data_IF_788808870780
#
_entry.id   IF_788808870780
#
_cell.length_a   1.000
_cell.length_b   1.000
_cell.length_c   1.000
_cell.angle_alpha   90.00
_cell.angle_beta   90.00
_cell.angle_gamma   90.00
#
_symmetry.space_group_name_H-M   'P 1'
#
loop_
_entity.id
_entity.type
_entity.pdbx_description
1 polymer ?
#
# COMPACT_ATOMS: atom_id res chain seq x y z
N UNK A 1 -6.46 11.34 10.30
CA UNK A 1 -7.54 10.61 10.31
C UNK A 1 -7.90 10.19 8.79
N UNK A 2 -7.76 8.89 8.47
CA UNK A 2 -7.20 7.99 7.70
C UNK A 2 -7.63 8.34 6.24
N UNK A 3 -7.97 9.54 5.81
CA UNK A 3 -7.73 9.87 4.53
C UNK A 3 -6.85 9.40 3.38
N UNK A 4 -5.64 9.69 3.76
CA UNK A 4 -4.61 9.60 3.40
C UNK A 4 -4.18 8.39 3.37
N UNK A 5 -4.11 7.05 3.86
CA UNK A 5 -4.02 5.78 3.76
C UNK A 5 -5.10 4.97 3.11
N UNK A 6 -6.29 5.89 3.09
CA UNK A 6 -7.70 5.22 2.12
C UNK A 6 -7.28 5.65 1.02
N UNK A 7 -6.91 6.79 0.42
CA UNK A 7 -6.22 7.11 -0.74
C UNK A 7 -5.00 6.16 -1.11
N UNK A 8 -4.06 5.87 -0.33
CA UNK A 8 -3.25 5.29 -0.56
C UNK A 8 -3.75 3.57 -0.74
N UNK A 9 -4.31 3.43 -0.22
CA UNK A 9 -5.31 1.73 -0.78
C UNK A 9 -5.81 2.63 -2.36
N UNK A 10 -6.27 2.97 -2.23
CA UNK A 10 -7.26 3.30 -3.82
C UNK A 10 -6.73 3.60 -4.55
N UNK A 11 -4.92 3.54 -4.62
CA UNK A 11 -3.81 3.88 -5.90
C UNK A 11 -3.39 3.15 -5.75
N UNK A 12 -3.37 0.93 -5.27
CA UNK A 12 -2.50 -0.06 -4.90
C UNK A 12 -3.26 -0.96 -5.87
N UNK A 13 -2.66 -1.76 -6.78
CA UNK A 13 -3.21 -3.44 -6.79
C UNK A 13 -3.24 -4.15 -5.51
N UNK A 14 -3.71 -4.94 -5.03
CA UNK A 14 -4.05 -5.78 -4.37
C UNK A 14 -4.06 -7.51 -4.88
N UNK A 15 -3.79 -7.87 -5.44
CA UNK A 15 -3.40 -9.37 -5.75
C UNK A 15 -3.88 -10.16 -5.11
N UNK A 16 -3.98 -10.60 -3.80
CA UNK A 16 -4.24 -11.43 -2.67
C UNK A 16 -5.80 -10.95 -2.48
N UNK A 17 -6.54 -10.21 -2.64
CA UNK A 17 -7.82 -9.58 -2.58
C UNK A 17 -8.62 -9.58 -3.42
N UNK A 18 -9.77 -9.57 -3.67
CA UNK A 18 -10.97 -9.61 -4.35
C UNK A 18 -11.61 -8.46 -4.40
N UNK A 19 -12.41 -7.15 -5.22
CA UNK A 19 -12.48 -5.85 -5.35
C UNK A 19 -13.18 -5.33 -4.27
N UNK A 20 -14.18 -6.41 -3.64
CA UNK A 20 -14.94 -5.98 -2.66
C UNK A 20 -14.09 -5.86 -1.20
N UNK A 21 -13.52 -6.85 -0.94
CA UNK A 21 -12.59 -7.01 0.35
C UNK A 21 -11.38 -5.84 0.24
N UNK A 22 -10.99 -5.19 -1.18
CA UNK A 22 -10.44 -4.36 -1.11
C UNK A 22 -11.17 -2.72 -1.11
N UNK A 23 -12.36 -2.83 -1.26
CA UNK A 23 -13.24 -1.51 -0.71
C UNK A 23 -13.54 -1.51 0.59
N UNK A 24 -14.16 -2.62 1.26
CA UNK A 24 -13.75 -2.75 2.65
C UNK A 24 -12.57 -2.36 3.05
N UNK A 25 -11.55 -2.62 3.01
CA UNK A 25 -10.02 -2.51 3.27
C UNK A 25 -10.04 -0.42 3.32
N UNK A 26 -10.15 -0.54 2.36
CA UNK A 26 -10.24 1.62 1.97
C UNK A 26 -11.03 2.51 2.89
N UNK A 27 -12.00 1.17 3.40
CA UNK A 27 -13.10 1.88 4.30
C UNK A 27 -13.14 1.94 5.45
N UNK A 28 -12.32 0.74 6.25
CA UNK A 28 -11.38 0.58 7.75
C UNK A 28 -10.45 1.62 7.31
N UNK A 29 -9.60 1.36 6.49
CA UNK A 29 -8.03 2.77 6.34
C UNK A 29 -9.24 4.09 6.53
N UNK A 30 -10.18 4.77 6.36
CA UNK A 30 -10.68 5.72 6.85
C UNK A 30 -10.64 5.87 8.21
N UNK A 31 -10.65 4.69 9.03
CA UNK A 31 -10.72 5.19 10.47
C UNK A 31 -9.50 5.03 11.26
N UNK A 32 -7.91 4.85 10.50
CA UNK A 32 -6.90 4.39 10.63
C UNK A 32 -6.50 5.90 11.05
N UNK A 33 -5.12 5.83 12.04
CA UNK A 33 -4.44 7.07 12.21
C UNK A 33 -3.26 6.81 10.99
N UNK A 34 -3.08 8.11 10.23
CA UNK A 34 -2.03 8.02 8.84
C UNK A 34 -1.20 8.15 9.52
N UNK A 35 -1.00 8.77 10.70
CA UNK A 35 0.68 9.05 11.60
C UNK A 35 0.92 8.74 12.57
N UNK A 36 2.17 7.99 12.80
CA UNK A 36 2.70 7.68 14.02
C UNK A 36 3.52 9.22 14.70
N UNK A 37 3.15 9.43 16.05
CA UNK A 37 3.37 10.73 16.97
C UNK A 37 2.42 10.95 17.70
N UNK A 38 2.58 12.16 18.28
CA UNK A 38 1.55 13.04 18.90
C UNK A 38 0.83 13.50 18.21
N UNK A 39 -0.95 13.07 18.49
CA UNK A 39 -1.81 13.80 17.27
C UNK A 39 -3.01 14.89 18.51
N UNK A 40 -3.86 15.10 18.11
CA UNK A 40 -4.79 15.44 18.54
C UNK A 40 -6.25 14.50 18.31
N UNK A 41 -7.02 13.93 19.22
CA UNK A 41 -7.45 13.26 19.20
C UNK A 41 -9.15 13.63 18.98
N UNK A 42 -9.96 13.40 18.57
CA UNK A 42 -11.58 13.90 18.37
C UNK A 42 -12.03 14.43 19.47
N UNK A 43 -12.06 14.26 20.65
CA UNK A 43 -12.49 14.77 21.87
C UNK A 43 -11.45 16.49 22.28
N UNK A 44 -10.65 16.20 21.32
CA UNK A 44 -9.34 17.69 21.50
C UNK A 44 -8.12 17.58 22.67
N UNK A 45 -7.90 16.15 22.95
CA UNK A 45 -6.83 15.64 23.85
C UNK A 45 -5.81 15.30 22.90
N UNK A 46 -4.54 15.71 23.66
CA UNK A 46 -3.67 15.02 23.03
C UNK A 46 -3.27 13.44 23.10
N UNK A 47 -3.52 12.72 22.10
CA UNK A 47 -2.73 11.38 22.46
C UNK A 47 -1.79 10.89 21.19
N UNK A 48 -0.85 9.48 21.55
CA UNK A 48 0.10 9.32 20.46
C UNK A 48 -0.76 8.11 20.10
N UNK A 49 -1.02 8.66 18.61
CA UNK A 49 -0.95 7.99 17.46
C UNK A 49 -0.30 7.10 17.10
N UNK A 50 -0.18 5.90 15.99
CA UNK A 50 0.33 4.80 15.61
C UNK A 50 -0.61 4.34 13.89
N UNK A 51 0.77 4.93 13.24
CA UNK A 51 0.15 4.92 11.69
C UNK A 51 -0.38 3.38 11.47
N UNK A 52 -2.21 3.28 11.05
CA UNK A 52 -2.68 1.95 10.54
C UNK A 52 -3.63 1.71 11.47
N UNK A 53 -3.67 2.30 13.30
CA UNK A 53 -4.44 1.63 14.36
C UNK A 53 -5.59 2.44 13.96
N UNK A 54 -6.27 1.20 13.94
CA UNK A 54 -8.11 1.54 13.81
C UNK A 54 -8.48 1.26 15.51
N UNK A 55 -8.91 2.29 15.81
CA UNK A 55 -9.64 2.05 17.34
C UNK A 55 -10.48 1.61 17.28
N UNK A 56 -11.38 1.49 16.33
CA UNK A 56 -13.18 0.83 16.60
C UNK A 56 -13.23 0.87 14.91
N UNK A 57 -13.89 -0.21 14.29
CA UNK A 57 -14.56 -0.07 13.06
C UNK A 57 -16.06 -0.61 13.86
N UNK A 58 -16.88 0.72 13.80
CA UNK A 58 -18.47 0.30 13.63
C UNK A 58 -18.93 -0.71 12.24
N UNK A 59 -19.17 -1.31 12.59
CA UNK A 59 -19.80 -2.14 11.76
C UNK A 59 -20.87 -2.23 10.85
N UNK A 60 -21.69 -0.69 11.14
CA UNK A 60 -22.35 -0.08 10.37
C UNK A 60 -22.45 0.76 9.47
N UNK A 61 -21.40 1.54 9.82
CA UNK A 61 -20.55 2.36 8.89
C UNK A 61 -20.11 1.76 7.62
N UNK A 62 -19.61 0.49 7.68
CA UNK A 62 -18.93 -0.37 6.48
C UNK A 62 -20.15 -1.05 5.43
N UNK A 63 -19.91 -1.22 4.48
CA UNK A 63 -20.92 -1.56 3.18
C UNK A 63 -19.94 -2.09 2.10
N UNK A 64 -20.16 -3.24 1.66
CA UNK A 64 -20.25 -4.40 0.63
C UNK A 64 -20.73 -3.71 -0.57
N UNK A 65 -20.25 -3.51 -1.30
CA UNK A 65 -20.80 -2.80 -2.89
C UNK A 65 -20.80 -4.39 -3.71
N UNK A 66 -22.22 -5.13 -3.27
CA UNK A 66 -22.18 -6.58 -3.67
C UNK A 66 -23.23 -6.27 -5.07
N UNK A 67 -22.77 -6.23 -6.19
CA UNK A 67 -23.31 -6.93 -7.31
C UNK A 67 -23.38 -8.25 -7.52
N UNK A 68 -22.20 -9.25 -7.30
CA UNK A 68 -21.91 -10.55 -7.82
C UNK A 68 -22.13 -11.72 -6.93
N UNK A 69 -22.03 -11.40 -5.52
CA UNK A 69 -22.36 -12.25 -4.18
C UNK A 69 -22.55 -11.80 -2.79
N UNK A 70 -23.90 -12.27 -2.26
CA UNK A 70 -24.11 -12.09 -1.07
C UNK A 70 -22.49 -11.82 -0.11
N UNK A 71 -21.45 -11.19 0.05
CA UNK A 71 -20.52 -11.26 0.57
C UNK A 71 -21.05 -10.58 2.43
N UNK A 72 -20.32 -10.61 3.59
CA UNK A 72 -20.92 -9.34 4.29
C UNK A 72 -19.16 -9.16 4.77
N UNK A 73 -19.73 -8.12 5.42
CA UNK A 73 -18.37 -7.16 5.88
C UNK A 73 -17.81 -7.84 6.79
N UNK A 74 -18.02 -8.62 8.01
CA UNK A 74 -17.80 -9.78 8.62
C UNK A 74 -16.57 -10.44 7.85
N UNK A 75 -17.45 -10.98 6.72
CA UNK A 75 -16.24 -11.95 6.37
C UNK A 75 -15.51 -11.20 5.18
N UNK A 76 -14.85 -10.19 4.85
CA UNK A 76 -14.02 -9.71 4.29
C UNK A 76 -13.34 -9.42 5.46
N UNK A 77 -13.88 -8.83 6.84
CA UNK A 77 -12.77 -8.55 7.96
C UNK A 77 -12.03 -9.71 8.02
N UNK A 78 -12.53 -11.64 8.04
CA UNK A 78 -11.75 -12.18 8.65
C UNK A 78 -10.69 -12.49 7.15
N UNK A 79 -11.35 -12.61 5.65
CA UNK A 79 -10.53 -12.62 4.85
C UNK A 79 -8.45 -11.81 4.84
N UNK A 80 -9.19 -10.01 5.54
CA UNK A 80 -8.35 -9.38 5.25
C UNK A 80 -7.28 -9.52 6.57
N UNK A 81 -7.91 -10.67 7.74
CA UNK A 81 -6.92 -10.96 8.52
C UNK A 81 -5.91 -12.06 8.22
N UNK A 82 -7.06 -12.81 7.33
CA UNK A 82 -6.32 -14.56 6.85
C UNK A 82 -5.23 -13.80 5.82
N UNK A 83 -5.04 -13.25 4.72
CA UNK A 83 -4.50 -12.83 4.23
C UNK A 83 -2.89 -11.46 4.77
N UNK A 84 -3.63 -11.26 6.13
CA UNK A 84 -2.11 -10.69 6.60
C UNK A 84 -2.49 -9.08 6.17
N UNK A 85 -3.78 -8.51 5.76
CA UNK A 85 -3.96 -7.21 5.47
C UNK A 85 -4.05 -6.55 6.92
N UNK A 86 -4.86 -7.21 7.55
CA UNK A 86 -5.18 -7.26 9.46
C UNK A 86 -4.70 -7.46 10.18
N UNK A 87 -4.09 -7.02 11.42
CA UNK A 87 -3.86 -7.49 12.62
C UNK A 87 -4.79 -7.02 13.62
N UNK A 88 -5.56 -8.33 14.63
CA UNK A 88 -6.59 -7.96 15.72
C UNK A 88 -5.36 -7.03 16.74
N UNK A 89 -5.94 -6.34 17.42
CA UNK A 89 -5.09 -5.74 18.95
C UNK A 89 -5.75 -6.92 20.30
N UNK A 90 -4.59 -7.38 20.80
CA UNK A 90 -4.64 -8.54 21.84
C UNK A 90 -4.63 -7.19 22.51
N UNK A 91 -5.25 -6.03 23.02
CA UNK A 91 -5.29 -5.42 24.25
C UNK A 91 -6.68 -5.30 25.29
N UNK A 92 -6.57 -5.63 26.56
CA UNK A 92 -8.35 -5.78 27.13
C UNK A 92 -8.96 -4.28 27.11
N UNK A 93 -7.58 -3.31 27.09
CA UNK A 93 -9.09 -1.81 26.25
C UNK A 93 -8.99 -1.24 25.54
N UNK A 94 -8.37 -2.33 24.09
CA UNK A 94 -8.73 -2.00 22.62
C UNK A 94 -9.81 -3.19 21.87
N UNK A 95 -10.71 -3.43 22.61
CA UNK A 95 -11.43 -4.84 22.34
C UNK A 95 -12.41 -4.08 20.64
N UNK A 96 -11.93 -4.40 19.50
CA UNK A 96 -12.18 -4.60 18.16
C UNK A 96 -11.75 -3.50 17.72
N UNK A 97 -10.24 -3.03 18.11
CA UNK A 97 -9.21 -2.38 17.39
C UNK A 97 -8.43 -3.51 16.53
N UNK A 98 -7.98 -2.59 15.78
CA UNK A 98 -7.17 -3.73 14.39
C UNK A 98 -5.62 -2.58 13.70
N UNK A 99 -4.83 -3.27 13.63
CA UNK A 99 -3.99 -2.71 12.39
C UNK A 99 -3.54 -3.05 11.43
N UNK A 100 -3.50 -1.95 10.66
CA UNK A 100 -3.67 -1.92 8.81
C UNK A 100 -1.82 -2.64 8.99
N UNK A 101 -1.70 -3.67 7.98
CA UNK A 101 -0.65 -3.77 7.51
C UNK A 101 0.62 -2.26 6.36
N UNK A 102 0.68 -1.54 7.39
CA UNK A 102 1.29 -0.26 6.79
C UNK A 102 2.75 -0.52 5.65
N UNK A 103 3.78 -1.48 6.32
CA UNK A 103 4.73 -1.85 5.52
C UNK A 103 3.93 -2.32 3.87
N UNK A 104 3.38 -3.68 4.24
CA UNK A 104 2.65 -3.79 2.57
C UNK A 104 1.97 -2.95 1.73
N UNK A 105 1.13 -2.19 2.73
CA UNK A 105 1.12 -0.65 1.54
C UNK A 105 1.98 -0.03 1.01
N UNK A 106 3.02 0.69 1.70
CA UNK A 106 4.46 0.68 1.43
C UNK A 106 5.00 0.24 -0.30
N UNK A 107 5.05 -1.36 0.34
CA UNK A 107 5.50 -1.99 -0.49
C UNK A 107 4.49 -1.93 -2.07
N UNK A 108 3.00 -2.29 -1.77
CA UNK A 108 2.19 -1.79 -3.02
C UNK A 108 2.23 -0.41 -3.92
N UNK A 109 2.63 0.71 -2.92
CA UNK A 109 3.19 1.93 -3.62
C UNK A 109 3.89 1.98 -3.89
N UNK A 110 4.98 1.51 -3.84
CA UNK A 110 6.36 1.18 -4.51
C UNK A 110 6.25 0.59 -5.93
N UNK A 111 5.64 -0.45 -6.15
CA UNK A 111 4.88 -1.16 -6.90
C UNK A 111 4.18 -0.32 -8.19
N UNK A 112 3.41 0.43 -7.50
CA UNK A 112 2.91 1.69 -8.75
C UNK A 112 3.27 2.62 -8.77
N UNK A 113 4.54 3.00 -8.21
CA UNK A 113 5.27 4.22 -8.70
C UNK A 113 6.34 3.69 -9.27
N UNK A 114 6.57 1.96 -9.42
CA UNK A 114 7.50 1.24 -10.12
C UNK A 114 6.80 1.31 -11.92
N UNK A 115 5.43 0.55 -11.47
CA UNK A 115 5.19 0.76 -12.82
C UNK A 115 4.56 2.24 -13.88
N UNK A 116 4.08 3.19 -12.80
CA UNK A 116 3.62 4.45 -13.28
C UNK A 116 4.87 4.81 -14.30
N UNK A 117 6.12 5.09 -13.54
CA UNK A 117 7.81 5.19 -14.64
C UNK A 117 7.74 4.11 -15.39
N UNK A 118 7.11 3.14 -16.07
CA UNK A 118 7.52 2.63 -17.10
C UNK A 118 6.29 2.79 -17.94
N UNK A 119 5.25 3.06 -17.61
CA UNK A 119 4.27 3.37 -18.26
C UNK A 119 4.33 4.94 -19.03
N UNK A 120 5.37 5.66 -18.62
CA UNK A 120 5.49 6.74 -18.98
C UNK A 120 6.50 6.16 -20.69
N UNK A 121 7.37 5.16 -20.40
CA UNK A 121 7.90 4.66 -21.81
C UNK A 121 7.63 4.43 -22.60
N UNK A 122 6.56 3.20 -22.57
CA UNK A 122 5.33 2.88 -23.85
C UNK A 122 4.67 3.73 -24.08
N UNK A 123 3.96 4.97 -23.36
CA UNK A 123 2.83 6.09 -24.09
C UNK A 123 4.04 6.79 -25.16
N UNK A 124 5.40 6.71 -24.85
CA UNK A 124 6.31 7.45 -25.87
C UNK A 124 6.68 7.39 -27.02
N UNK A 125 6.40 5.70 -27.34
CA UNK A 125 6.37 5.01 -28.74
C UNK A 125 7.75 4.76 -28.47
N UNK A 126 9.20 4.92 -27.54
CA UNK A 126 10.22 4.45 -27.56
C UNK A 126 10.66 3.07 -27.72
N UNK A 127 11.23 2.88 -29.08
CA UNK A 127 11.80 1.86 -29.29
C UNK A 127 12.86 1.46 -28.82
N UNK A 128 12.98 1.49 -27.44
CA UNK A 128 14.11 0.70 -26.72
C UNK A 128 14.69 -0.65 -26.52
N UNK A 129 16.03 -0.89 -26.79
CA UNK A 129 16.80 -2.00 -26.43
C UNK A 129 16.38 -2.61 -25.60
N UNK A 130 16.76 -4.05 -25.19
CA UNK A 130 16.58 -4.79 -24.09
C UNK A 130 17.62 -4.12 -23.32
N UNK A 131 19.52 -3.55 -23.53
CA UNK A 131 19.65 -3.20 -22.63
C UNK A 131 20.16 -1.71 -22.16
N UNK A 132 18.92 -0.80 -23.10
CA UNK A 132 18.48 0.39 -22.57
C UNK A 132 17.02 0.12 -21.51
N UNK A 133 15.70 -0.49 -22.05
CA UNK A 133 15.33 -1.20 -21.21
C UNK A 133 15.87 -1.77 -19.75
N UNK A 134 16.97 -2.10 -19.37
CA UNK A 134 17.51 -2.86 -18.32
C UNK A 134 17.97 -1.29 -17.58
N UNK A 135 18.93 -0.53 -18.24
CA UNK A 135 19.76 0.48 -17.66
C UNK A 135 18.79 1.12 -17.25
N UNK A 136 17.45 1.55 -17.93
CA UNK A 136 16.28 2.34 -17.20
C UNK A 136 15.61 1.74 -16.25
N UNK A 137 15.54 0.51 -15.71
CA UNK A 137 15.24 -0.14 -15.00
C UNK A 137 13.52 -0.51 -15.41
N UNK A 138 13.40 -0.55 -16.62
CA UNK A 138 11.74 -0.76 -17.54
C UNK A 138 11.29 -1.81 -17.38
N UNK A 139 9.87 -1.81 -16.48
CA UNK A 139 8.98 -3.22 -16.44
C UNK A 139 8.44 -3.38 -17.54
N UNK A 140 8.93 -4.23 -18.07
CA UNK A 140 7.71 -5.23 -19.60
C UNK A 140 6.66 -5.84 -19.13
N UNK A 141 5.64 -5.61 -19.46
CA UNK A 141 3.97 -5.89 -18.78
C UNK A 141 4.04 -7.28 -19.47
N UNK A 142 5.02 -7.61 -20.45
CA UNK A 142 4.68 -8.77 -21.13
C UNK A 142 6.32 -9.60 -20.48
N UNK A 143 7.48 -9.40 -19.69
CA UNK A 143 7.83 -9.92 -18.67
C UNK A 143 7.31 -10.78 -17.93
N UNK A 144 7.38 -12.36 -17.94
CA UNK A 144 6.85 -13.01 -16.81
C UNK A 144 7.19 -13.01 -15.22
N UNK A 145 8.36 -12.17 -15.10
CA UNK A 145 8.44 -12.12 -13.57
C UNK A 145 7.81 -10.69 -13.20
N UNK A 146 6.67 -10.22 -13.59
CA UNK A 146 6.01 -8.74 -13.48
C UNK A 146 4.92 -9.33 -12.49
N UNK A 147 4.10 -10.19 -12.66
CA UNK A 147 3.66 -11.23 -11.60
C UNK A 147 4.34 -11.63 -10.28
N UNK A 148 5.08 -11.89 -10.38
CA UNK A 148 5.75 -12.50 -8.92
C UNK A 148 6.22 -12.00 -8.66
N UNK A 149 6.56 -10.52 -8.92
CA UNK A 149 7.09 -9.35 -8.24
C UNK A 149 5.95 -8.31 -7.82
N UNK A 150 5.02 -8.21 -8.23
CA UNK A 150 3.51 -7.60 -7.57
C UNK A 150 3.16 -8.85 -6.55
N UNK A 151 3.13 -10.16 -6.49
CA UNK A 151 2.86 -11.00 -5.75
C UNK A 151 3.92 -10.96 -4.67
N UNK A 152 4.80 -10.97 -4.64
CA UNK A 152 5.93 -11.04 -3.48
C UNK A 152 5.94 -9.44 -2.77
N UNK A 153 5.49 -8.41 -3.61
CA UNK A 153 5.56 -7.17 -2.97
C UNK A 153 4.23 -7.25 -2.43
N UNK A 154 2.94 -7.75 -2.42
CA UNK A 154 1.57 -8.38 -1.87
C UNK A 154 2.18 -9.33 -0.61
N UNK A 155 2.91 -10.41 -0.88
CA UNK A 155 3.05 -11.26 0.59
C UNK A 155 2.72 -10.47 2.10
N UNK A 156 2.29 -11.13 2.73
CA UNK A 156 3.07 -11.48 4.07
C UNK A 156 4.14 -11.25 4.14
N UNK A 157 5.12 -10.51 4.96
CA UNK A 157 6.59 -10.77 5.66
C UNK A 157 6.03 -10.47 7.09
N UNK A 158 7.19 -11.77 7.99
CA UNK A 158 7.09 -11.87 9.18
C UNK A 158 8.00 -10.27 9.91
N UNK A 159 6.99 -10.08 11.16
CA UNK A 159 7.14 -8.94 11.38
C UNK A 159 6.87 -7.48 10.65
N UNK A 160 5.90 -7.55 9.42
CA UNK A 160 5.28 -6.28 9.05
C UNK A 160 4.48 -5.69 10.10
N UNK A 161 4.10 -6.28 11.52
CA UNK A 161 3.14 -5.15 12.39
C UNK A 161 4.00 -5.10 13.74
N UNK A 162 5.36 -5.91 13.73
CA UNK A 162 6.50 -5.93 14.83
C UNK A 162 7.02 -4.23 14.39
N UNK A 163 7.92 -4.15 13.47
CA UNK A 163 8.38 -3.02 13.17
C UNK A 163 7.18 -2.52 12.48
N UNK A 164 6.86 -1.61 12.37
CA UNK A 164 6.02 -0.53 11.68
C UNK A 164 7.03 0.97 11.19
N UNK A 165 7.07 0.94 9.81
CA UNK A 165 7.80 1.90 9.22
C UNK A 165 7.21 3.47 9.71
N UNK A 166 7.69 4.32 10.33
CA UNK A 166 7.40 5.35 10.41
C UNK A 166 7.77 6.31 9.52
N UNK A 167 7.18 5.56 8.24
CA UNK A 167 7.46 5.83 6.80
C UNK A 167 5.62 7.21 6.67
N UNK A 168 6.10 8.99 6.64
CA UNK A 168 5.14 9.56 6.09
C UNK A 168 5.28 9.19 4.61
N UNK A 169 3.32 8.53 4.59
CA UNK A 169 3.31 8.32 3.24
C UNK A 169 2.78 9.37 1.58
N UNK A 170 2.33 10.61 2.55
CA UNK A 170 1.93 11.94 2.41
C UNK A 170 1.97 11.87 1.01
N UNK A 171 3.40 12.28 0.78
CA UNK A 171 4.02 12.83 -0.53
C UNK A 171 4.43 11.43 -1.51
N UNK A 172 3.85 10.50 -1.14
CA UNK A 172 4.39 9.34 -2.30
C UNK A 172 3.17 9.17 -2.83
N UNK A 173 1.92 9.45 -1.69
CA UNK A 173 0.13 9.01 -2.27
C UNK A 173 0.22 10.47 -3.19
N UNK A 174 0.05 11.76 -2.84
CA UNK A 174 0.05 13.15 -3.57
C UNK A 174 0.97 12.67 -5.08
N UNK A 175 1.85 11.76 -5.05
CA UNK A 175 2.38 11.45 -6.60
C UNK A 175 1.69 10.79 -7.49
N UNK A 176 1.33 9.40 -7.03
CA UNK A 176 -0.39 8.45 -7.70
C UNK A 176 -1.17 8.53 -7.61
N UNK A 177 -1.78 10.13 -7.23
CA UNK A 177 -3.37 10.62 -7.24
C UNK A 177 -3.33 11.40 -8.62
N UNK A 178 -4.27 10.88 -9.24
CA UNK A 178 -4.46 11.71 -10.25
C UNK A 178 -5.27 13.30 -10.48
N UNK A 179 -4.16 14.24 -10.55
CA UNK A 179 -4.41 15.57 -10.47
C UNK A 179 -5.15 15.89 -11.72
N UNK A 180 -6.29 17.14 -11.84
CA UNK A 180 -7.31 17.70 -12.49
C UNK A 180 -6.77 18.23 -13.10
N UNK A 181 -5.02 18.07 -13.89
CA UNK A 181 -4.85 18.91 -15.12
C UNK A 181 -3.71 17.80 -15.43
N UNK A 182 -4.24 16.12 -15.43
CA UNK A 182 -3.48 14.97 -15.99
C UNK A 182 -4.20 14.46 -17.78
N UNK A 183 -4.90 15.54 -18.47
CA UNK A 183 -5.35 14.76 -19.54
C UNK A 183 -4.42 14.01 -20.30
N UNK A 184 -2.45 14.28 -20.36
CA UNK A 184 -1.97 13.75 -20.92
C UNK A 184 -0.80 12.64 -20.41
N UNK A 185 -0.70 12.90 -19.30
CA UNK A 185 -0.16 11.78 -18.17
C UNK A 185 1.43 11.99 -18.25
N UNK A 186 2.15 12.57 -18.77
CA UNK A 186 3.52 13.20 -19.69
C UNK A 186 4.37 13.72 -18.29
N UNK A 187 4.52 12.33 -17.13
CA UNK A 187 5.10 13.06 -15.81
C UNK A 187 6.71 12.60 -16.33
N UNK A 188 7.56 13.58 -15.65
CA UNK A 188 8.95 13.44 -16.03
C UNK A 188 9.30 12.09 -15.02
N UNK A 189 10.18 11.30 -15.70
CA UNK A 189 10.60 9.82 -14.85
C UNK A 189 11.17 10.27 -13.42
N UNK A 190 11.95 11.50 -12.92
CA UNK A 190 12.11 11.57 -12.00
C UNK A 190 11.42 12.05 -10.80
N UNK A 191 9.97 12.28 -11.02
CA UNK A 191 8.76 12.24 -10.17
C UNK A 191 8.63 11.00 -9.19
N UNK A 192 9.18 9.73 -9.68
CA UNK A 192 8.36 8.50 -8.94
C UNK A 192 9.94 8.14 -8.43
N UNK A 193 9.87 8.94 -7.62
CA UNK A 193 11.46 8.86 -6.24
C UNK A 193 11.62 7.08 -6.13
N UNK A 194 10.60 6.67 -5.47
CA UNK A 194 10.51 5.35 -4.73
C UNK A 194 10.47 3.88 -5.71
N UNK A 195 10.59 4.33 -6.86
CA UNK A 195 10.55 3.59 -7.99
C UNK A 195 11.64 2.41 -8.20
N UNK A 196 11.50 1.03 -7.90
CA UNK A 196 12.25 -0.01 -7.81
C UNK A 196 13.44 -0.13 -9.16
N UNK A 197 14.21 -0.03 -9.10
CA UNK A 197 14.86 -0.15 -10.56
C UNK A 197 15.47 -1.36 -10.59
N UNK A 198 15.61 -2.01 -9.87
CA UNK A 198 16.07 -3.42 -9.85
C UNK A 198 15.26 -4.88 -9.04
N UNK A 199 13.75 -4.45 -9.91
CA UNK A 199 12.94 -5.43 -9.18
C UNK A 199 13.18 -6.89 -10.03
N UNK A 200 13.48 -7.13 -11.06
CA UNK A 200 13.89 -8.28 -12.06
C UNK A 200 14.96 -9.15 -10.79
N UNK A 201 15.82 -8.43 -10.42
CA UNK A 201 16.62 -9.17 -9.69
C UNK A 201 16.09 -9.69 -8.17
N UNK A 202 15.60 -8.54 -7.72
CA UNK A 202 15.04 -9.10 -6.21
C UNK A 202 13.90 -10.11 -6.41
N UNK A 203 13.26 -10.49 -7.26
CA UNK A 203 12.39 -11.91 -8.08
C UNK A 203 13.19 -13.19 -8.05
N UNK A 204 14.24 -12.37 -9.13
CA UNK A 204 15.25 -13.77 -9.34
C UNK A 204 16.46 -14.38 -8.48
N UNK A 205 16.46 -13.11 -7.46
CA UNK A 205 17.63 -13.76 -6.16
C UNK A 205 16.41 -14.06 -5.38
N UNK A 206 15.44 -13.71 -4.77
CA UNK A 206 14.80 -13.80 -3.91
C UNK A 206 15.02 -12.66 -3.21
N UNK A 207 15.29 -11.51 -3.51
CA UNK A 207 16.30 -10.42 -2.67
C UNK A 207 14.44 -9.36 -2.35
N UNK A 208 14.69 -8.67 -0.94
CA UNK A 208 13.40 -7.97 -0.55
C UNK A 208 14.36 -6.42 -1.19
N UNK A 209 13.65 -5.55 -1.27
CA UNK A 209 13.79 -4.40 -2.16
C UNK A 209 14.65 -3.51 -0.50
N UNK A 210 15.54 -3.09 -1.13
CA UNK A 210 16.23 -2.40 0.67
C UNK A 210 15.10 -0.89 1.45
N UNK A 211 14.30 -0.52 0.11
CA UNK A 211 13.41 0.20 0.68
C UNK A 211 12.06 -0.67 1.56
N UNK A 212 11.93 -1.55 1.32
CA UNK A 212 11.10 -2.75 2.17
C UNK A 212 11.65 -3.07 3.40
N UNK A 213 12.96 -2.93 3.80
CA UNK A 213 13.61 -3.45 5.00
C UNK A 213 13.24 -2.39 5.88
N UNK A 214 12.45 -2.53 6.90
CA UNK A 214 12.18 -2.23 7.75
C UNK A 214 13.33 -2.14 9.09
N UNK A 215 14.23 -0.70 9.17
CA UNK A 215 14.91 -0.62 9.50
C UNK A 215 14.64 -0.62 10.93
N UNK A 216 14.97 -1.12 12.10
CA UNK A 216 14.54 -0.86 13.76
C UNK A 216 15.48 0.63 13.72
N UNK A 217 15.06 1.87 13.95
CA UNK A 217 14.92 2.67 14.50
C UNK A 217 15.33 2.66 16.27
N UNK A 218 17.04 3.02 16.09
CA UNK A 218 17.40 2.25 18.13
C UNK A 218 16.57 3.78 18.87
N UNK A 219 15.61 3.66 19.22
CA UNK A 219 14.83 4.70 19.56
C UNK A 219 13.62 4.79 19.61
N UNK A 220 12.42 3.94 20.41
CA UNK A 220 11.24 4.20 21.09
C UNK A 220 11.49 3.94 22.59
#
# INVERSE_FOLDING_TARGET
MGEILADGISCIAVPSLEFYEKDVLQQIALHADDYTGETLGRDGNVRRSLAGFVADIHGRELRVVNWIKPTTVEECVEALIETGWLQPVDEPCADGAYLININRVKRMLDVEETKEKFDLYDANDMDLTAEQQRNLGVFNYDNPLVDSFIEMADCFHDGDFETQLVVDLTDQIDRLLPTVVDEEHNFPPERWTNAIDDWELCVCEKKVPASWTVKQDEAL
#
